data_IF_040552913976
#
_entry.id   IF_040552913976
#
_cell.length_a   1.000
_cell.length_b   1.000
_cell.length_c   1.000
_cell.angle_alpha   90.00
_cell.angle_beta   90.00
_cell.angle_gamma   90.00
#
_symmetry.space_group_name_H-M   'P 1'
#
loop_
_entity.id
_entity.type
_entity.pdbx_description
1 polymer ?
#
# COMPACT_ATOMS: atom_id res chain seq x y z
N UNK A 1 -23.74 -25.87 -36.42
CA UNK A 1 -23.28 -25.42 -35.55
C UNK A 1 -23.60 -26.48 -34.63
N UNK A 2 -22.28 -26.50 -33.71
CA UNK A 2 -22.41 -27.62 -32.59
C UNK A 2 -22.84 -27.09 -31.24
N UNK A 3 -24.04 -26.80 -31.01
CA UNK A 3 -24.12 -26.52 -30.08
C UNK A 3 -22.92 -27.05 -28.30
N UNK A 4 -22.35 -27.92 -28.05
CA UNK A 4 -21.56 -28.51 -27.33
C UNK A 4 -20.23 -27.15 -27.40
N UNK A 5 -19.62 -26.77 -28.81
CA UNK A 5 -18.84 -26.14 -29.05
C UNK A 5 -18.73 -24.41 -28.81
N UNK A 6 -20.08 -24.31 -29.05
CA UNK A 6 -20.59 -22.77 -28.04
C UNK A 6 -20.99 -23.10 -26.80
N UNK A 7 -20.96 -24.08 -26.05
CA UNK A 7 -20.78 -24.15 -24.67
C UNK A 7 -19.34 -23.88 -23.99
N UNK A 8 -18.89 -24.93 -24.43
CA UNK A 8 -17.47 -24.71 -24.15
C UNK A 8 -16.66 -23.16 -24.30
N UNK A 9 -16.67 -22.73 -25.51
CA UNK A 9 -16.42 -21.50 -25.96
C UNK A 9 -16.93 -20.30 -24.54
N UNK A 10 -18.24 -20.57 -24.32
CA UNK A 10 -18.74 -20.08 -23.35
C UNK A 10 -18.17 -19.82 -21.91
N UNK A 11 -17.82 -20.91 -21.41
CA UNK A 11 -17.63 -21.74 -20.31
C UNK A 11 -15.90 -21.23 -19.77
N UNK A 12 -14.66 -21.18 -21.14
CA UNK A 12 -13.49 -20.61 -21.12
C UNK A 12 -13.35 -18.74 -20.87
N UNK A 13 -14.94 -18.56 -21.83
CA UNK A 13 -14.74 -17.05 -21.46
C UNK A 13 -15.14 -16.84 -20.32
N UNK A 14 -16.06 -17.30 -19.70
CA UNK A 14 -16.39 -16.75 -18.32
C UNK A 14 -15.21 -16.73 -17.44
N UNK A 15 -14.37 -18.04 -17.19
CA UNK A 15 -13.10 -18.33 -16.34
C UNK A 15 -12.52 -17.24 -16.80
N UNK A 16 -12.08 -16.93 -17.99
CA UNK A 16 -11.13 -15.85 -18.31
C UNK A 16 -11.60 -14.52 -17.41
N UNK A 17 -12.35 -14.33 -17.49
CA UNK A 17 -13.32 -13.38 -17.35
C UNK A 17 -13.30 -12.90 -15.35
N UNK A 18 -13.37 -14.42 -15.00
CA UNK A 18 -13.41 -14.29 -13.05
C UNK A 18 -12.39 -14.30 -12.95
N UNK A 19 -11.18 -14.81 -13.62
CA UNK A 19 -9.72 -14.60 -13.09
C UNK A 19 -9.36 -13.47 -13.49
N UNK A 20 -9.94 -12.69 -14.31
CA UNK A 20 -9.31 -11.18 -14.51
C UNK A 20 -9.98 -10.14 -13.19
N UNK A 21 -11.22 -10.41 -13.10
CA UNK A 21 -11.75 -9.71 -11.81
C UNK A 21 -11.12 -10.06 -10.42
N UNK A 22 -10.89 -11.77 -10.28
CA UNK A 22 -10.56 -11.48 -8.78
C UNK A 22 -8.79 -11.13 -9.01
N UNK A 23 -8.25 -10.93 -9.80
CA UNK A 23 -6.68 -10.22 -10.06
C UNK A 23 -7.09 -8.82 -9.77
N UNK A 24 -8.16 -8.18 -10.07
CA UNK A 24 -8.34 -6.69 -10.63
C UNK A 24 -8.53 -6.37 -9.10
N UNK A 25 -9.64 -7.61 -8.14
CA UNK A 25 -10.16 -7.43 -6.86
C UNK A 25 -8.47 -6.88 -6.17
N UNK A 26 -7.48 -8.00 -6.31
CA UNK A 26 -6.45 -8.50 -5.29
C UNK A 26 -5.80 -7.46 -5.40
N UNK A 27 -5.59 -6.22 -6.75
CA UNK A 27 -4.89 -5.53 -7.29
C UNK A 27 -5.14 -3.93 -6.17
N UNK A 28 -6.83 -3.95 -6.67
CA UNK A 28 -7.33 -3.20 -6.06
C UNK A 28 -6.67 -3.12 -4.17
N UNK A 29 -7.33 -4.12 -3.65
CA UNK A 29 -6.88 -4.47 -2.14
C UNK A 29 -5.72 -3.82 -1.65
N UNK A 30 -4.73 -4.45 -2.24
CA UNK A 30 -3.01 -3.83 -2.13
C UNK A 30 -2.85 -2.18 -2.38
N UNK A 31 -3.46 -1.81 -3.61
CA UNK A 31 -3.30 -0.54 -3.80
C UNK A 31 -4.15 0.51 -2.37
N UNK A 32 -5.38 -0.47 -2.02
CA UNK A 32 -6.14 0.42 -0.76
C UNK A 32 -5.44 0.34 0.65
N UNK A 33 -4.32 -0.66 0.51
CA UNK A 33 -3.62 -0.91 1.73
C UNK A 33 -2.02 0.04 1.37
N UNK A 34 -1.67 0.25 0.35
CA UNK A 34 -0.41 1.62 -0.09
C UNK A 34 -0.98 2.77 0.18
N UNK A 35 -2.19 2.60 -0.19
CA UNK A 35 -2.83 4.23 0.55
C UNK A 35 -2.90 4.94 1.87
N UNK A 36 -3.15 3.67 2.82
CA UNK A 36 -3.77 3.86 3.66
C UNK A 36 -2.33 3.64 4.47
N UNK A 37 -1.06 3.36 3.94
CA UNK A 37 0.36 2.55 4.50
C UNK A 37 0.26 4.55 4.61
N UNK A 38 0.47 5.18 3.21
CA UNK A 38 0.99 6.20 2.73
C UNK A 38 0.31 7.35 4.03
N UNK A 39 -0.98 7.27 4.36
CA UNK A 39 -1.07 8.17 5.07
C UNK A 39 -1.16 7.84 6.41
N UNK A 40 -0.72 6.52 7.17
CA UNK A 40 0.07 6.51 8.13
C UNK A 40 1.49 6.82 8.48
N UNK A 41 2.24 6.56 7.28
CA UNK A 41 3.46 7.41 7.45
C UNK A 41 3.82 8.91 7.43
N UNK A 42 2.76 9.21 6.66
CA UNK A 42 2.81 10.98 6.91
C UNK A 42 2.10 11.59 7.83
N UNK A 43 1.20 10.90 8.57
CA UNK A 43 0.93 11.43 10.01
C UNK A 43 2.03 11.00 10.98
N UNK A 44 2.76 10.10 11.08
CA UNK A 44 4.11 9.21 12.28
C UNK A 44 5.03 9.93 11.55
N UNK A 45 5.28 10.98 10.19
CA UNK A 45 5.86 11.95 9.58
C UNK A 45 5.85 13.60 10.89
N UNK A 46 4.63 13.70 10.28
CA UNK A 46 4.38 14.70 11.17
C UNK A 46 4.14 14.90 12.67
N UNK A 47 4.29 13.76 13.04
CA UNK A 47 4.24 13.64 15.06
C UNK A 47 5.43 13.81 15.14
N UNK A 48 6.59 12.82 14.49
CA UNK A 48 8.03 13.04 14.73
C UNK A 48 8.57 14.31 14.64
N UNK A 49 8.37 14.87 13.61
CA UNK A 49 8.66 16.45 13.07
C UNK A 49 7.90 17.47 14.44
N UNK A 50 6.63 17.27 15.00
CA UNK A 50 6.32 17.89 16.27
C UNK A 50 7.00 17.80 17.65
N UNK A 51 7.68 16.13 17.80
CA UNK A 51 8.36 15.85 18.66
C UNK A 51 9.88 16.21 19.07
N UNK A 52 10.62 16.31 17.46
CA UNK A 52 11.77 16.75 17.44
C UNK A 52 11.49 17.79 17.76
N UNK A 53 10.94 18.91 17.14
CA UNK A 53 10.86 20.35 17.37
C UNK A 53 10.83 20.62 18.83
N UNK A 54 9.91 19.91 19.55
CA UNK A 54 10.20 20.12 20.84
C UNK A 54 11.08 19.45 21.68
N UNK A 55 11.68 18.77 21.56
CA UNK A 55 13.00 18.18 22.20
C UNK A 55 14.06 19.38 21.63
N UNK A 56 13.86 19.75 20.74
CA UNK A 56 15.44 21.07 20.23
C UNK A 56 14.53 22.03 21.07
N UNK A 57 13.41 22.35 21.66
CA UNK A 57 13.16 23.12 22.61
C UNK A 57 13.58 23.04 24.16
N UNK A 58 13.96 21.83 24.41
CA UNK A 58 14.40 21.87 25.38
C UNK A 58 13.40 20.48 26.34
N UNK A 59 12.67 19.54 25.76
CA UNK A 59 11.69 18.88 26.31
C UNK A 59 12.11 17.38 26.37
N UNK A 60 13.21 16.90 26.95
CA UNK A 60 13.95 16.21 26.64
C UNK A 60 13.44 14.78 27.31
N UNK A 61 12.53 15.08 27.53
CA UNK A 61 11.39 13.66 27.94
C UNK A 61 10.29 13.49 26.88
N UNK A 62 10.66 13.96 25.95
CA UNK A 62 9.91 13.68 24.14
C UNK A 62 11.31 12.67 23.44
N UNK A 63 12.19 12.66 24.29
CA UNK A 63 13.51 11.36 23.35
C UNK A 63 13.05 9.98 23.10
N UNK A 64 12.16 9.12 24.28
CA UNK A 64 11.65 8.05 24.02
C UNK A 64 10.92 7.87 23.13
N UNK A 65 9.75 8.73 23.00
CA UNK A 65 8.61 8.89 22.16
C UNK A 65 9.00 9.00 20.18
N UNK A 66 10.22 10.49 20.49
CA UNK A 66 10.96 9.89 19.02
C UNK A 66 11.28 8.79 18.70
N UNK A 67 12.34 8.13 19.34
CA UNK A 67 12.50 6.99 19.26
C UNK A 67 11.60 5.92 18.73
N UNK A 68 10.36 5.74 18.99
CA UNK A 68 9.31 5.24 18.96
C UNK A 68 9.32 5.05 17.31
N UNK A 69 8.84 6.94 17.11
CA UNK A 69 8.69 7.37 15.53
C UNK A 69 8.99 6.82 14.95
N UNK A 70 10.46 7.14 14.88
CA UNK A 70 11.64 6.11 14.10
C UNK A 70 11.28 4.74 13.76
N UNK A 71 11.11 4.01 14.89
CA UNK A 71 10.67 2.51 14.36
C UNK A 71 9.65 2.22 13.67
N UNK A 72 8.85 2.44 14.14
CA UNK A 72 7.18 2.61 13.61
C UNK A 72 7.31 3.15 12.01
N UNK A 73 8.29 4.28 12.00
CA UNK A 73 8.04 4.83 10.58
C UNK A 73 9.01 4.03 9.52
N UNK A 74 10.24 3.49 10.04
CA UNK A 74 10.79 2.31 9.59
C UNK A 74 9.96 1.31 9.25
N UNK A 75 9.20 0.73 10.15
CA UNK A 75 8.29 -0.47 9.87
C UNK A 75 7.20 -0.49 9.03
N UNK A 76 6.88 1.29 8.87
CA UNK A 76 5.57 0.91 8.07
C UNK A 76 6.10 1.64 6.14
N UNK A 77 7.40 1.94 6.54
CA UNK A 77 8.13 2.08 5.25
C UNK A 77 8.42 0.88 4.81
N UNK A 78 8.65 0.01 5.30
CA UNK A 78 9.11 -1.65 5.01
C UNK A 78 8.45 -2.54 4.77
N UNK A 79 6.75 -2.45 5.16
CA UNK A 79 5.42 -2.92 4.62
C UNK A 79 5.30 -1.98 3.28
N UNK A 80 5.28 -0.82 3.43
CA UNK A 80 4.92 -0.37 2.08
C UNK A 80 5.69 -0.38 1.03
N UNK A 81 6.82 -0.85 0.62
CA UNK A 81 8.21 -1.13 -0.02
C UNK A 81 7.60 -2.52 -0.56
N UNK A 82 7.22 -3.42 0.53
CA UNK A 82 6.65 -4.77 0.10
C UNK A 82 5.34 -4.77 -0.64
N UNK A 83 4.24 -3.78 -0.46
CA UNK A 83 3.22 -3.52 -0.90
C UNK A 83 3.32 -3.52 -2.44
N UNK A 84 4.41 -2.36 -2.64
CA UNK A 84 4.71 -1.52 -4.02
C UNK A 84 4.97 -2.97 -4.58
N UNK A 85 5.88 -3.79 -3.97
CA UNK A 85 6.70 -5.03 -5.18
C UNK A 85 5.29 -5.69 -5.65
N UNK A 86 4.45 -6.34 -4.43
CA UNK A 86 3.49 -7.19 -4.66
C UNK A 86 2.92 -6.30 -6.17
N UNK A 87 2.91 -4.95 -6.33
CA UNK A 87 1.97 -4.90 -7.34
C UNK A 87 2.73 -4.91 -8.45
N UNK A 88 4.30 -4.66 -8.45
CA UNK A 88 5.09 -4.59 -9.55
C UNK A 88 5.08 -3.27 -10.24
N UNK A 89 5.60 -3.08 -11.52
CA UNK A 89 5.85 -1.83 -12.29
C UNK A 89 4.18 -0.60 -11.77
N UNK A 90 3.30 -0.58 -11.92
CA UNK A 90 1.96 -0.47 -12.21
C UNK A 90 1.86 0.04 -10.15
N UNK A 91 2.92 -0.01 -9.36
CA UNK A 91 2.77 0.83 -8.28
C UNK A 91 3.50 1.59 -8.20
N UNK A 92 4.44 2.10 -8.94
CA UNK A 92 5.23 2.93 -9.41
C UNK A 92 4.68 4.23 -9.69
N UNK A 93 3.86 3.91 -10.62
CA UNK A 93 3.14 5.26 -11.29
C UNK A 93 2.13 5.52 -10.14
N UNK A 94 1.50 4.50 -9.22
CA UNK A 94 0.46 5.03 -8.22
C UNK A 94 1.36 6.10 -7.55
N UNK A 95 2.53 5.65 -7.11
CA UNK A 95 3.42 6.14 -5.91
C UNK A 95 3.74 7.67 -6.38
N UNK A 96 4.04 7.79 -7.76
CA UNK A 96 4.65 9.04 -8.29
C UNK A 96 3.67 10.20 -8.40
N UNK A 97 2.36 9.53 -8.44
CA UNK A 97 1.27 10.87 -8.38
C UNK A 97 1.08 11.21 -7.19
N UNK A 98 1.39 10.44 -5.43
CA UNK A 98 1.20 10.73 -4.36
C UNK A 98 2.42 11.60 -3.88
N UNK A 99 3.39 11.66 -4.64
CA UNK A 99 4.58 12.83 -4.11
C UNK A 99 4.53 13.75 -5.15
#
# INVERSE_FOLDING_TARGET
>A
MDFNKIKEMGLEYAEKGRNAALDLAEKGRTQAKIVNAQSKLYKAQRQLGALVYSLAKGNEENQPLVDKYIEMISSIEANLNALKESLGPAAEVITHDLD
#
